data_IF_329001503909
#
_entry.id   IF_329001503909
#
_cell.length_a   1.000
_cell.length_b   1.000
_cell.length_c   1.000
_cell.angle_alpha   90.00
_cell.angle_beta   90.00
_cell.angle_gamma   90.00
#
_symmetry.space_group_name_H-M   'P 1'
#
loop_
_entity.id
_entity.type
_entity.pdbx_description
1 polymer ?
#
# COMPACT_ATOMS: atom_id res chain seq x y z
N UNK A 1 -8.58 4.44 22.76
CA UNK A 1 -8.05 3.66 21.64
C UNK A 1 -7.97 3.66 20.85
N UNK A 2 -6.90 3.56 19.93
CA UNK A 2 -6.87 3.70 18.01
C UNK A 2 -7.44 2.12 17.56
N UNK A 3 -8.17 2.25 16.45
CA UNK A 3 -8.66 0.43 15.74
C UNK A 3 -7.59 0.41 14.80
N UNK A 4 -7.07 -0.51 14.46
CA UNK A 4 -6.37 -0.86 13.18
C UNK A 4 -7.28 -0.60 11.64
N UNK A 5 -6.49 -0.01 11.03
CA UNK A 5 -6.70 -0.06 9.39
C UNK A 5 -7.90 -0.93 9.19
N UNK A 6 -6.77 -2.11 9.02
CA UNK A 6 -7.75 -3.31 8.45
C UNK A 6 -9.19 -3.75 8.99
N UNK A 7 -8.88 -2.94 10.51
CA UNK A 7 -10.57 -3.81 10.89
C UNK A 7 -11.51 -2.43 10.60
N UNK A 8 -11.47 -1.17 10.38
CA UNK A 8 -12.41 -0.75 10.24
C UNK A 8 -12.92 -1.08 7.92
N UNK A 9 -11.73 -1.05 7.87
CA UNK A 9 -11.85 -1.30 6.07
C UNK A 9 -12.05 -2.16 5.84
N UNK A 10 -12.11 -3.37 6.77
CA UNK A 10 -12.96 -4.30 6.37
C UNK A 10 -14.73 -4.66 6.22
N UNK A 11 -15.03 -3.49 7.06
CA UNK A 11 -16.89 -3.22 6.80
C UNK A 11 -16.79 -2.40 5.64
N UNK A 12 -15.94 -1.29 5.95
CA UNK A 12 -15.94 0.43 5.40
C UNK A 12 -15.48 0.13 3.75
N UNK A 13 -14.68 -0.81 3.17
CA UNK A 13 -14.28 -0.90 1.90
C UNK A 13 -14.07 -2.47 1.77
N UNK A 14 -14.97 -3.39 1.66
CA UNK A 14 -14.32 -4.56 1.79
C UNK A 14 -13.66 -5.32 0.66
N UNK A 15 -14.09 -4.43 -0.27
CA UNK A 15 -13.40 -5.04 -1.67
C UNK A 15 -11.86 -4.57 -1.72
N UNK A 16 -11.34 -2.94 -1.07
CA UNK A 16 -10.31 -2.68 -0.85
C UNK A 16 -9.48 -3.29 0.01
N UNK A 17 -10.38 -3.82 1.02
CA UNK A 17 -9.45 -4.93 2.27
C UNK A 17 -9.30 -5.90 1.56
N UNK A 18 -9.94 -7.01 0.57
CA UNK A 18 -9.96 -7.77 -0.15
C UNK A 18 -8.88 -7.94 -0.78
N UNK A 19 -8.80 -6.66 -1.54
CA UNK A 19 -7.59 -6.69 -2.73
C UNK A 19 -6.23 -6.92 -2.28
N UNK A 20 -6.08 -5.98 -0.45
CA UNK A 20 -4.72 -6.01 0.13
C UNK A 20 -4.19 -7.27 1.03
N UNK A 21 -5.43 -7.72 1.43
CA UNK A 21 -5.56 -9.21 2.15
C UNK A 21 -4.81 -10.07 0.99
N UNK A 22 -5.15 -9.70 -0.12
CA UNK A 22 -5.06 -11.16 -0.90
C UNK A 22 -4.02 -10.82 -1.96
N UNK A 23 -2.97 -9.57 -1.25
CA UNK A 23 -1.97 -9.40 -2.04
C UNK A 23 -1.09 -9.95 -1.64
N UNK A 24 0.85 -9.68 -2.35
CA UNK A 24 1.64 -10.02 -1.94
C UNK A 24 2.03 -9.16 -0.21
N UNK A 25 1.44 -8.33 -0.02
CA UNK A 25 2.12 -7.47 0.90
C UNK A 25 0.57 -7.84 1.81
N UNK A 26 -0.32 -8.18 1.79
CA UNK A 26 -1.89 -8.95 2.93
C UNK A 26 -1.09 -10.08 3.17
N UNK A 27 -0.19 -10.84 2.45
CA UNK A 27 0.46 -12.07 2.86
C UNK A 27 1.48 -11.84 4.32
N UNK A 28 2.12 -11.38 3.21
CA UNK A 28 3.76 -10.71 4.13
C UNK A 28 3.34 -9.68 5.25
N UNK A 29 1.84 -9.37 5.63
CA UNK A 29 1.65 -8.39 6.78
C UNK A 29 2.22 -6.86 7.15
N UNK A 30 1.70 -6.45 5.55
CA UNK A 30 2.68 -5.13 5.74
C UNK A 30 1.23 -4.46 5.71
N UNK A 31 1.15 -3.88 7.13
CA UNK A 31 -0.09 -3.13 7.24
C UNK A 31 -0.26 -1.80 6.57
N UNK A 32 -1.27 -1.15 6.33
CA UNK A 32 -1.95 -0.11 5.71
C UNK A 32 -0.90 1.16 6.02
N UNK A 33 0.25 1.38 7.25
CA UNK A 33 0.55 2.38 7.85
C UNK A 33 1.86 2.52 7.16
N UNK A 34 2.30 1.36 6.64
CA UNK A 34 3.59 1.55 5.96
C UNK A 34 3.34 2.02 5.38
N UNK A 35 2.36 1.99 3.73
CA UNK A 35 2.29 2.93 3.17
C UNK A 35 1.82 4.28 3.34
N UNK A 36 0.36 4.32 4.05
CA UNK A 36 -0.22 5.48 4.46
C UNK A 36 0.18 5.91 5.17
N UNK A 37 1.40 5.97 6.24
CA UNK A 37 1.57 6.83 7.43
C UNK A 37 0.45 6.23 8.51
N UNK A 38 0.90 6.86 9.77
CA UNK A 38 0.36 6.58 11.02
C UNK A 38 -0.77 7.41 11.01
N UNK A 39 -1.71 7.89 12.17
CA UNK A 39 -2.69 8.42 12.47
C UNK A 39 -2.30 10.15 12.66
N UNK A 40 -0.85 10.19 12.52
CA UNK A 40 -0.34 11.65 12.53
C UNK A 40 0.19 12.09 11.49
N UNK A 41 0.10 10.79 10.45
CA UNK A 41 1.18 10.89 9.15
C UNK A 41 0.52 10.55 7.99
N UNK A 42 -0.87 10.01 8.24
CA UNK A 42 -1.88 9.86 7.55
C UNK A 42 -1.71 10.70 5.71
N UNK A 43 -1.92 9.93 5.05
CA UNK A 43 -1.68 10.04 3.75
C UNK A 43 -3.25 9.25 2.64
N UNK A 44 -3.89 9.96 1.74
CA UNK A 44 -4.69 8.42 0.93
C UNK A 44 -3.78 8.01 0.46
N UNK A 45 -2.94 8.96 -0.57
CA UNK A 45 -1.71 8.65 -1.43
C UNK A 45 -0.94 8.20 -0.69
N UNK A 46 0.18 7.10 -0.87
CA UNK A 46 1.51 6.96 -0.23
C UNK A 46 2.48 7.99 -1.23
N UNK A 47 3.55 8.49 -0.94
CA UNK A 47 4.94 8.30 -1.83
C UNK A 47 5.61 7.58 -2.12
N UNK A 48 6.29 7.72 -3.44
CA UNK A 48 6.77 6.45 -4.25
C UNK A 48 7.74 5.88 -3.01
N UNK A 49 8.84 7.23 -1.99
CA UNK A 49 9.74 6.64 -1.02
C UNK A 49 9.45 6.05 -0.29
N UNK A 50 7.58 5.74 0.40
CA UNK A 50 6.97 4.89 1.20
C UNK A 50 7.66 3.22 0.93
N UNK A 51 7.74 3.06 -0.64
CA UNK A 51 7.94 1.90 -1.44
C UNK A 51 9.86 1.56 -0.99
N UNK A 52 10.35 2.23 -1.29
CA UNK A 52 12.14 2.17 -0.77
C UNK A 52 12.31 1.76 -0.12
N UNK A 53 11.98 1.63 1.12
CA UNK A 53 11.95 0.83 2.32
C UNK A 53 12.30 -0.23 2.27
N UNK A 54 11.51 -1.28 1.04
CA UNK A 54 11.38 -2.68 0.82
C UNK A 54 11.71 -3.21 -0.89
N UNK A 55 11.50 -1.91 -1.00
CA UNK A 55 11.56 -1.77 -2.70
C UNK A 55 12.30 -1.54 -3.79
N UNK A 56 13.76 -1.06 -2.62
CA UNK A 56 14.77 0.12 -3.05
C UNK A 56 15.65 -0.51 -4.49
N UNK A 57 15.81 -1.72 -5.00
CA UNK A 57 15.59 -2.24 -6.15
C UNK A 57 15.13 -1.62 -7.27
N UNK A 58 13.87 -1.78 -6.73
CA UNK A 58 12.73 -1.69 -7.94
C UNK A 58 12.76 -0.05 -8.16
N UNK A 59 13.06 1.00 -7.37
CA UNK A 59 12.92 2.55 -7.63
C UNK A 59 14.15 2.29 -8.55
N UNK A 60 15.19 1.91 -9.06
CA UNK A 60 16.00 1.75 -9.75
C UNK A 60 15.35 1.60 -11.31
N UNK A 61 14.37 0.27 -11.41
CA UNK A 61 13.58 -0.12 -12.44
C UNK A 61 12.15 1.09 -12.60
N UNK A 62 11.44 1.99 -12.08
CA UNK A 62 10.59 2.39 -12.26
C UNK A 62 10.91 3.98 -12.31
N UNK A 63 10.13 4.42 -14.00
CA UNK A 63 10.61 6.18 -13.90
C UNK A 63 10.60 6.65 -12.68
N UNK A 64 11.78 7.65 -12.96
CA UNK A 64 11.74 8.56 -11.96
C UNK A 64 10.64 9.83 -11.69
N UNK A 65 9.95 10.14 -13.10
CA UNK A 65 8.64 10.83 -12.99
C UNK A 65 6.66 10.37 -12.85
N UNK A 66 7.12 8.81 -12.62
CA UNK A 66 5.96 7.70 -12.51
C UNK A 66 5.89 7.26 -11.13
N UNK A 67 4.56 6.76 -10.45
CA UNK A 67 4.39 6.08 -9.41
C UNK A 67 4.55 4.74 -10.16
N UNK A 68 4.49 3.85 -8.91
CA UNK A 68 4.21 2.51 -8.85
C UNK A 68 3.24 2.28 -9.60
N UNK A 69 2.22 2.66 -8.95
CA UNK A 69 0.59 2.35 -9.09
C UNK A 69 0.23 2.68 -10.72
N UNK A 70 0.60 3.67 -11.12
CA UNK A 70 0.46 3.88 -12.80
C UNK A 70 0.18 2.33 -13.27
N UNK A 71 1.73 1.85 -13.30
CA UNK A 71 1.94 0.06 -13.97
C UNK A 71 0.92 -1.09 -13.00
N UNK A 72 0.80 -0.82 -11.85
CA UNK A 72 0.41 -1.84 -10.86
C UNK A 72 -0.98 -1.64 -10.50
N UNK A 73 -1.87 -2.50 -9.91
CA UNK A 73 -2.98 -1.91 -9.82
C UNK A 73 -2.85 -1.83 -7.73
N UNK A 74 -3.40 -0.36 -7.35
CA UNK A 74 -3.05 -0.35 -5.75
C UNK A 74 -3.91 -1.55 -5.09
N UNK A 75 -3.24 -1.61 -3.66
CA UNK A 75 -3.32 -2.81 -3.04
C UNK A 75 -3.80 -3.98 -3.30
N UNK A 76 -3.91 -4.87 -4.73
CA UNK A 76 -3.17 -5.87 -5.15
C UNK A 76 -1.80 -6.24 -5.33
N UNK A 77 -1.16 -4.82 -6.23
CA UNK A 77 -0.03 -4.87 -6.52
C UNK A 77 0.29 -6.04 -7.92
N UNK A 78 -0.38 -6.13 -8.19
CA UNK A 78 0.18 -7.41 -9.29
C UNK A 78 -0.07 -6.40 -10.49
N UNK A 79 0.88 -6.98 -11.52
CA UNK A 79 1.32 -6.08 -12.47
C UNK A 79 -0.33 -6.21 -13.32
N UNK A 80 -0.59 -5.57 -14.61
CA UNK A 80 -1.17 -5.29 -15.59
C UNK A 80 -0.58 -6.71 -16.55
#
# INVERSE_FOLDING_TARGET
MYIPCSQCHREATPEVYSQWYNSAHGIAMVKCYQCHGTFETFRLTPKRDNCAVCHEKMMQKCPADRACWQCHLPHSFRRK
#
